data_IF_457553296937
#
_entry.id   IF_457553296937
#
_cell.length_a   1.000
_cell.length_b   1.000
_cell.length_c   1.000
_cell.angle_alpha   90.00
_cell.angle_beta   90.00
_cell.angle_gamma   90.00
#
_symmetry.space_group_name_H-M   'P 1'
#
loop_
_entity.id
_entity.type
_entity.pdbx_description
1 polymer ?
#
# COMPACT_ATOMS: atom_id res chain seq x y z
N UNK A 1 -7.86 -1.58 23.84
CA UNK A 1 -7.77 -1.82 22.56
C UNK A 1 -8.81 -0.84 21.76
N UNK A 2 -9.82 0.13 22.16
CA UNK A 2 -10.81 0.96 21.68
C UNK A 2 -9.59 2.02 20.42
N UNK A 3 -8.47 2.37 21.01
CA UNK A 3 -7.93 3.65 20.48
C UNK A 3 -7.03 2.43 19.05
N UNK A 4 -6.63 1.19 19.33
CA UNK A 4 -5.78 1.10 18.39
C UNK A 4 -6.87 0.44 17.28
N UNK A 5 -8.03 0.33 17.57
CA UNK A 5 -9.10 0.00 16.88
C UNK A 5 -9.72 0.81 15.89
N UNK A 6 -9.70 1.90 16.25
CA UNK A 6 -10.03 3.59 15.87
C UNK A 6 -8.88 3.94 14.86
N UNK A 7 -7.91 3.15 15.17
CA UNK A 7 -6.63 3.80 14.23
C UNK A 7 -6.52 3.22 12.97
N UNK A 8 -7.26 1.92 12.96
CA UNK A 8 -7.09 0.80 12.35
C UNK A 8 -8.42 1.40 11.35
N UNK A 9 -8.99 1.62 11.79
CA UNK A 9 -10.70 2.21 11.16
C UNK A 9 -10.17 3.44 9.97
N UNK A 10 -9.30 3.94 10.55
CA UNK A 10 -8.62 5.58 10.03
C UNK A 10 -8.13 5.03 8.74
N UNK A 11 -7.24 4.31 9.21
CA UNK A 11 -6.35 3.97 8.40
C UNK A 11 -6.20 2.49 7.70
N UNK A 12 -8.18 2.02 8.00
CA UNK A 12 -8.15 0.88 6.99
C UNK A 12 -7.64 1.17 5.44
N UNK A 13 -8.11 2.13 4.53
CA UNK A 13 -7.53 2.32 3.26
C UNK A 13 -6.34 2.20 2.73
N UNK A 14 -5.52 3.05 3.64
CA UNK A 14 -4.15 2.89 3.40
C UNK A 14 -3.47 1.41 3.55
N UNK A 15 -3.64 0.84 4.28
CA UNK A 15 -3.78 -0.24 5.21
C UNK A 15 -4.09 -1.88 4.11
N UNK A 16 -5.17 -1.24 3.33
CA UNK A 16 -5.32 -2.32 2.23
C UNK A 16 -4.31 -2.16 1.00
N UNK A 17 -4.39 -1.10 0.27
CA UNK A 17 -3.59 -0.49 -0.44
C UNK A 17 -2.00 -1.25 -0.23
N UNK A 18 -1.42 -0.84 0.93
CA UNK A 18 -0.42 -1.81 1.49
C UNK A 18 0.03 -3.11 1.12
N UNK A 19 -1.10 -3.57 1.65
CA UNK A 19 -0.79 -4.91 1.98
C UNK A 19 -1.61 -6.01 0.27
N UNK A 20 -2.51 -4.87 -0.55
CA UNK A 20 -2.31 -5.20 -2.18
C UNK A 20 -0.96 -4.74 -2.75
N UNK A 21 -0.16 -4.02 -2.36
CA UNK A 21 1.18 -3.72 -3.21
C UNK A 21 1.94 -4.91 -2.61
N UNK A 22 2.37 -4.97 -1.42
CA UNK A 22 2.99 -6.37 -1.05
C UNK A 22 2.76 -7.80 -2.10
N UNK A 23 1.08 -7.52 -2.03
CA UNK A 23 1.17 -9.22 -3.17
C UNK A 23 1.44 -9.06 -4.48
N UNK A 24 1.28 -7.79 -5.05
CA UNK A 24 1.39 -7.44 -6.41
C UNK A 24 3.24 -7.45 -6.46
N UNK A 25 3.83 -7.15 -5.80
CA UNK A 25 5.49 -7.40 -5.44
C UNK A 25 6.19 -8.96 -5.34
N UNK A 26 4.86 -9.27 -4.79
CA UNK A 26 5.46 -10.58 -4.63
C UNK A 26 5.15 -11.68 -5.94
N UNK A 27 4.29 -11.32 -6.33
CA UNK A 27 3.59 -11.92 -7.15
C UNK A 27 5.06 -11.40 -8.68
N UNK A 28 5.41 -10.43 -8.61
CA UNK A 28 6.23 -9.95 -9.40
C UNK A 28 7.62 -10.23 -8.96
N UNK A 29 7.90 -10.48 -7.76
CA UNK A 29 9.23 -11.48 -7.55
C UNK A 29 9.53 -12.98 -7.82
N UNK A 30 8.00 -13.35 -8.02
CA UNK A 30 7.86 -15.35 -8.11
C UNK A 30 8.40 -15.20 -9.82
N UNK A 31 7.51 -13.78 -10.56
CA UNK A 31 7.55 -13.89 -11.53
C UNK A 31 8.91 -13.75 -12.85
N UNK A 32 9.95 -12.78 -12.30
CA UNK A 32 10.60 -11.92 -12.56
C UNK A 32 12.03 -11.57 -11.82
N UNK A 33 11.81 -11.64 -10.26
CA UNK A 33 12.97 -11.28 -9.17
C UNK A 33 13.60 -12.51 -9.47
N UNK A 34 13.36 -13.77 -9.56
CA UNK A 34 13.68 -15.16 -9.06
C UNK A 34 14.52 -15.24 -10.06
N UNK A 35 14.52 -14.94 -10.96
CA UNK A 35 15.03 -15.29 -12.65
C UNK A 35 16.69 -14.18 -13.18
N UNK A 36 16.51 -13.20 -12.66
CA UNK A 36 17.09 -12.10 -12.83
C UNK A 36 17.86 -11.89 -11.84
N UNK A 37 18.75 -13.00 -11.49
CA UNK A 37 19.49 -12.96 -10.11
C UNK A 37 21.23 -12.33 -10.25
N UNK A 38 20.88 -11.46 -11.38
CA UNK A 38 22.45 -10.61 -11.71
C UNK A 38 22.30 -9.47 -10.43
N UNK A 39 20.87 -9.55 -10.05
CA UNK A 39 20.82 -7.93 -8.46
C UNK A 39 20.94 -8.36 -7.56
N UNK A 40 22.05 -8.66 -6.40
CA UNK A 40 21.44 -9.05 -5.27
C UNK A 40 20.42 -8.28 -4.55
N UNK A 41 20.06 -7.46 -4.14
CA UNK A 41 19.35 -6.62 -4.46
C UNK A 41 17.23 -7.34 -4.65
N UNK A 42 17.27 -7.35 -6.23
CA UNK A 42 16.20 -8.10 -6.66
C UNK A 42 15.98 -9.55 -6.12
N UNK A 43 17.04 -10.73 -6.26
CA UNK A 43 16.74 -11.83 -4.96
C UNK A 43 15.95 -12.11 -4.12
N UNK A 44 16.09 -11.06 -3.28
CA UNK A 44 15.47 -11.53 -1.67
C UNK A 44 13.88 -10.85 -1.55
N UNK A 45 12.79 -11.40 -1.49
CA UNK A 45 11.56 -11.33 -1.27
C UNK A 45 11.40 -10.48 -0.42
N UNK A 46 11.97 -10.41 0.58
CA UNK A 46 11.93 -9.19 1.47
C UNK A 46 12.00 -7.78 1.10
N UNK A 47 13.24 -7.39 -0.07
CA UNK A 47 12.91 -5.83 -0.40
C UNK A 47 12.22 -5.70 -0.98
N UNK A 48 11.73 -6.74 -2.53
CA UNK A 48 10.85 -6.27 -3.13
C UNK A 48 9.12 -6.50 -2.43
N UNK A 49 8.73 -7.00 -1.23
CA UNK A 49 7.78 -6.82 -0.46
C UNK A 49 7.51 -5.36 0.25
N UNK A 50 8.78 -5.06 0.58
CA UNK A 50 8.87 -4.50 1.61
C UNK A 50 8.95 -3.11 0.43
N UNK A 51 9.58 -2.61 -0.65
CA UNK A 51 9.12 -1.74 -1.68
C UNK A 51 8.03 -1.56 -2.11
N UNK A 52 6.96 -2.53 -2.67
CA UNK A 52 5.12 -3.02 -2.65
C UNK A 52 4.57 -2.59 -2.04
N UNK A 53 4.95 -3.04 -0.49
CA UNK A 53 4.26 -2.50 0.53
C UNK A 53 4.64 -0.88 0.81
N UNK A 54 5.29 -0.17 1.04
CA UNK A 54 5.74 1.38 1.18
C UNK A 54 5.21 1.81 -0.28
N UNK A 55 5.17 1.47 -1.30
CA UNK A 55 4.39 2.13 -2.39
C UNK A 55 2.88 2.25 -2.47
N UNK A 56 2.27 1.37 -1.97
CA UNK A 56 1.16 0.77 -1.94
C UNK A 56 0.31 1.41 -0.87
N UNK A 57 1.04 1.75 0.38
CA UNK A 57 0.43 2.25 1.74
C UNK A 57 0.75 4.06 1.44
N UNK A 58 1.68 4.22 0.26
CA UNK A 58 1.83 5.95 0.10
C UNK A 58 1.25 5.82 -0.63
N UNK A 59 0.54 5.46 -1.95
CA UNK A 59 -0.89 5.61 -2.81
C UNK A 59 -1.77 5.49 -1.85
N UNK A 60 -2.19 4.59 -1.54
CA UNK A 60 -3.26 4.53 -0.42
C UNK A 60 -3.79 5.41 0.33
N UNK A 61 -2.83 5.64 1.34
CA UNK A 61 -2.62 7.18 1.97
C UNK A 61 -3.25 8.85 1.49
N UNK A 62 -2.39 8.66 0.11
CA UNK A 62 -2.99 9.84 -0.80
C UNK A 62 -4.28 9.78 -1.64
N UNK A 63 -4.64 8.31 -1.99
CA UNK A 63 -5.91 8.51 -2.47
C UNK A 63 -7.20 8.60 -1.09
N UNK A 64 -7.01 8.26 -0.02
CA UNK A 64 -7.66 8.47 1.04
C UNK A 64 -7.68 9.62 1.59
N UNK A 65 -6.68 10.45 1.46
CA UNK A 65 -6.83 11.83 2.00
C UNK A 65 -7.72 13.12 0.38
N UNK A 66 -7.39 12.38 -0.48
CA UNK A 66 -8.56 12.83 -1.81
C UNK A 66 -9.78 12.44 -1.76
N UNK A 67 -10.37 11.17 -1.20
CA UNK A 67 -11.24 10.92 -1.20
C UNK A 67 -12.03 12.12 -0.11
N UNK A 68 -11.64 11.89 0.90
CA UNK A 68 -11.91 12.66 2.06
C UNK A 68 -12.10 14.44 1.66
N UNK A 69 -11.35 14.86 0.70
CA UNK A 69 -11.28 16.17 0.05
C UNK A 69 -12.46 16.51 -1.03
N UNK A 70 -12.79 15.38 -1.41
CA UNK A 70 -14.20 15.20 -2.22
C UNK A 70 -15.23 15.32 -1.98
N UNK A 71 -15.54 14.03 -0.58
CA UNK A 71 -16.72 14.35 -0.04
C UNK A 71 -17.14 15.76 1.28
N UNK A 72 -16.04 16.71 1.59
CA UNK A 72 -16.21 17.85 1.94
C UNK A 72 -16.58 19.15 0.89
N UNK A 73 -16.34 18.68 -0.24
CA UNK A 73 -16.78 19.38 -1.73
C UNK A 73 -18.14 18.74 -1.44
N UNK A 74 -18.40 17.59 -1.64
CA UNK A 74 -19.59 17.31 -2.03
C UNK A 74 -20.91 18.00 -1.10
N UNK A 75 -20.36 17.92 0.07
CA UNK A 75 -21.37 18.17 0.71
C UNK A 75 -21.48 19.99 1.24
N UNK A 76 -20.67 20.49 0.93
CA UNK A 76 -20.81 21.82 0.68
C UNK A 76 -21.09 22.48 -0.25
N UNK A 77 -21.51 21.82 -1.76
CA UNK A 77 -22.68 21.75 -2.43
C UNK A 77 -23.76 21.55 -2.48
N UNK A 78 -24.62 20.71 -1.79
CA UNK A 78 -25.99 19.87 -1.25
C UNK A 78 -26.51 20.58 -0.22
#
# INVERSE_FOLDING_TARGET
>A
MKRAYAFLKENLFALLFTVSGIIIAYIYWVNWGMYYGTLPLSSECWVNCTYGGLIGGLLGSNLARHNEQLQKQKNKHA
#
